data_IF_974267698491
#
_entry.id   IF_974267698491
#
_cell.length_a   1.000
_cell.length_b   1.000
_cell.length_c   1.000
_cell.angle_alpha   90.00
_cell.angle_beta   90.00
_cell.angle_gamma   90.00
#
_symmetry.space_group_name_H-M   'P 1'
#
loop_
_entity.id
_entity.type
_entity.pdbx_description
1 polymer ?
#
# COMPACT_ATOMS: atom_id res chain seq x y z
N UNK A 1 17.88 -10.39 10.19
CA UNK A 1 17.37 -11.13 12.17
C UNK A 1 18.21 -12.51 12.52
N UNK A 2 18.96 -12.56 13.51
CA UNK A 2 19.53 -13.22 14.56
C UNK A 2 19.02 -14.54 14.53
N UNK A 3 19.12 -15.67 13.96
CA UNK A 3 18.47 -17.14 14.21
C UNK A 3 17.84 -17.45 15.26
N UNK A 4 18.11 -17.15 16.69
CA UNK A 4 18.43 -17.20 18.33
C UNK A 4 16.94 -16.37 18.53
N UNK A 5 16.66 -15.04 17.44
CA UNK A 5 15.70 -14.47 18.36
C UNK A 5 14.50 -14.62 17.73
N UNK A 6 14.79 -15.30 16.42
CA UNK A 6 13.21 -15.82 16.30
C UNK A 6 12.30 -16.55 16.47
N UNK A 7 12.58 -17.73 17.34
CA UNK A 7 11.87 -18.53 17.89
C UNK A 7 11.54 -18.19 19.22
N UNK A 8 12.18 -16.97 20.08
CA UNK A 8 11.50 -16.10 21.05
C UNK A 8 10.52 -15.58 20.65
N UNK A 9 10.46 -14.54 19.62
CA UNK A 9 9.24 -13.59 18.94
C UNK A 9 8.05 -15.01 18.73
N UNK A 10 8.28 -15.71 17.81
CA UNK A 10 7.47 -16.88 17.75
C UNK A 10 6.42 -16.97 18.91
N UNK A 11 6.97 -16.92 20.29
CA UNK A 11 6.44 -17.56 21.23
C UNK A 11 5.59 -16.46 21.58
N UNK A 12 6.76 -15.30 21.99
CA UNK A 12 5.76 -13.58 22.26
C UNK A 12 4.64 -13.36 21.35
N UNK A 13 4.89 -13.76 20.02
CA UNK A 13 3.84 -13.67 19.24
C UNK A 13 2.41 -14.18 19.46
N UNK A 14 2.60 -15.38 19.87
CA UNK A 14 1.37 -16.45 20.05
C UNK A 14 1.24 -16.10 21.23
N UNK A 15 1.76 -15.59 22.30
CA UNK A 15 1.42 -15.56 23.80
C UNK A 15 -0.09 -14.12 23.36
N UNK A 16 0.92 -12.98 22.79
CA UNK A 16 -0.42 -12.02 22.40
C UNK A 16 -1.60 -12.11 21.27
N UNK A 17 -1.25 -13.09 20.39
CA UNK A 17 -2.26 -13.63 19.45
C UNK A 17 -3.59 -14.58 20.61
N UNK A 18 -2.98 -15.30 21.59
CA UNK A 18 -4.32 -15.59 22.33
C UNK A 18 -4.88 -14.86 23.07
N UNK A 19 -4.19 -13.74 23.67
CA UNK A 19 -4.88 -12.77 24.21
C UNK A 19 -5.76 -11.77 23.58
N UNK A 20 -4.70 -11.56 22.65
CA UNK A 20 -6.01 -10.51 21.57
C UNK A 20 -7.22 -11.08 21.09
N UNK A 21 -6.95 -12.49 20.65
CA UNK A 21 -8.29 -13.46 20.60
C UNK A 21 -9.68 -13.40 21.74
N UNK A 22 -8.94 -13.78 22.73
CA UNK A 22 -9.75 -13.62 24.43
C UNK A 22 -10.27 -12.28 24.19
N UNK A 23 -9.87 -11.06 24.15
CA UNK A 23 -9.98 -9.66 24.27
C UNK A 23 -11.32 -9.94 23.10
N UNK A 24 -11.10 -10.18 21.54
CA UNK A 24 -12.15 -10.09 20.80
C UNK A 24 -13.30 -11.06 20.99
N UNK A 25 -13.50 -12.34 21.57
CA UNK A 25 -14.49 -12.52 22.14
C UNK A 25 -15.23 -12.83 23.13
N UNK A 26 -14.91 -11.55 23.83
CA UNK A 26 -15.40 -10.88 25.11
C UNK A 26 -15.84 -9.60 24.64
N UNK A 27 -15.23 -8.78 23.35
CA UNK A 27 -15.97 -7.58 23.24
C UNK A 27 -17.06 -7.85 22.59
N UNK A 28 -18.33 -6.91 22.45
CA UNK A 28 -19.92 -7.03 21.74
C UNK A 28 -19.34 -6.55 20.29
N UNK A 29 -18.29 -6.15 20.40
CA UNK A 29 -18.53 -5.40 18.94
C UNK A 29 -16.76 -5.09 18.48
N UNK A 30 -16.40 -5.76 17.45
CA UNK A 30 -14.87 -5.41 16.77
C UNK A 30 -14.67 -4.04 16.14
N UNK A 31 -14.22 -2.64 16.64
CA UNK A 31 -14.28 -1.98 15.99
C UNK A 31 -12.58 -1.96 14.81
N UNK A 32 -12.83 -2.11 13.77
CA UNK A 32 -12.03 -2.14 12.69
C UNK A 32 -11.64 -0.82 12.03
N UNK A 33 -10.70 -0.06 12.35
CA UNK A 33 -10.19 1.08 11.56
C UNK A 33 -9.42 0.90 10.54
N UNK A 34 -9.65 2.14 9.43
CA UNK A 34 -9.27 1.89 8.29
C UNK A 34 -7.41 1.92 8.17
N UNK A 35 -7.06 0.85 7.63
CA UNK A 35 -5.34 1.56 7.72
C UNK A 35 -5.12 2.28 6.99
N UNK A 36 -3.48 3.02 7.23
CA UNK A 36 -3.37 3.55 6.18
C UNK A 36 -2.75 2.95 4.68
N UNK A 37 -2.80 1.83 4.01
CA UNK A 37 -2.24 1.27 3.28
C UNK A 37 -3.65 1.41 2.40
N UNK A 38 -2.93 1.55 0.85
CA UNK A 38 -3.59 2.06 -0.18
C UNK A 38 -4.59 0.97 -0.86
N UNK A 39 -4.13 -0.65 -0.51
CA UNK A 39 -4.79 -1.58 -0.85
C UNK A 39 -6.64 -2.09 -0.94
N UNK A 40 -6.91 -1.27 0.34
CA UNK A 40 -7.90 -1.51 0.73
C UNK A 40 -9.05 -0.09 0.07
N UNK A 41 -8.08 1.08 -0.27
CA UNK A 41 -9.16 2.45 -0.71
C UNK A 41 -8.97 2.40 -2.41
N UNK A 42 -7.93 1.00 -2.57
CA UNK A 42 -8.07 0.80 -4.33
C UNK A 42 -8.81 0.05 -4.59
N UNK A 43 -9.11 -1.07 -4.06
CA UNK A 43 -10.38 -2.33 -3.74
C UNK A 43 -11.36 -1.53 -3.81
N UNK A 44 -11.56 -0.65 -2.72
CA UNK A 44 -13.08 0.25 -2.09
C UNK A 44 -13.34 0.95 -3.65
N UNK A 45 -12.65 2.15 -4.27
CA UNK A 45 -12.86 2.66 -5.39
C UNK A 45 -13.64 2.22 -6.37
N UNK A 46 -12.42 0.82 -6.78
CA UNK A 46 -13.15 -0.06 -8.11
C UNK A 46 -13.97 -0.52 -8.17
N UNK A 47 -14.85 -1.21 -6.75
CA UNK A 47 -15.61 -1.87 -6.08
C UNK A 47 -16.89 -0.83 -6.21
N UNK A 48 -16.90 0.43 -5.37
CA UNK A 48 -17.97 1.15 -5.39
C UNK A 48 -18.12 2.30 -6.43
N UNK A 49 -16.91 2.85 -7.09
CA UNK A 49 -16.75 3.49 -8.21
C UNK A 49 -16.65 4.75 -8.14
N UNK A 50 -16.46 5.28 -6.24
CA UNK A 50 -16.14 5.82 -5.78
C UNK A 50 -14.37 6.36 -6.44
N UNK A 51 -14.00 7.78 -6.94
CA UNK A 51 -12.67 7.93 -7.49
C UNK A 51 -12.15 8.12 -6.01
N UNK A 52 -10.41 7.73 -6.07
CA UNK A 52 -9.90 8.07 -5.04
C UNK A 52 -8.42 8.64 -5.51
N UNK A 53 -7.17 9.19 -5.30
CA UNK A 53 -5.93 9.67 -5.84
C UNK A 53 -4.92 8.33 -5.19
N UNK A 54 -4.11 7.48 -5.28
CA UNK A 54 -3.18 6.96 -4.58
C UNK A 54 -1.92 7.44 -5.71
N UNK A 55 -0.81 7.09 -4.80
CA UNK A 55 0.50 6.92 -5.40
C UNK A 55 0.76 5.58 -5.89
N UNK A 56 0.95 5.01 -6.77
CA UNK A 56 1.46 3.88 -7.52
C UNK A 56 2.62 3.50 -8.45
N UNK A 57 3.16 2.66 -7.89
CA UNK A 57 4.17 2.02 -9.12
C UNK A 57 3.89 1.49 -9.94
N UNK A 58 4.22 2.16 -11.32
CA UNK A 58 3.63 1.97 -12.51
C UNK A 58 4.62 1.77 -13.95
N UNK A 59 4.39 1.12 -15.05
CA UNK A 59 5.31 1.35 -16.05
C UNK A 59 5.38 2.61 -16.82
N UNK A 60 6.68 3.38 -17.08
CA UNK A 60 6.56 4.20 -17.41
C UNK A 60 6.49 4.28 -19.12
N UNK A 61 5.28 4.19 -19.83
CA UNK A 61 4.93 4.10 -20.65
C UNK A 61 4.48 6.16 -20.77
N UNK A 62 5.33 7.00 -21.35
CA UNK A 62 5.77 8.06 -21.27
C UNK A 62 5.09 9.16 -20.15
N UNK A 63 4.92 8.38 -18.94
CA UNK A 63 4.62 9.18 -17.69
C UNK A 63 5.80 10.05 -17.09
N UNK A 64 7.31 9.92 -17.45
CA UNK A 64 7.76 10.66 -16.62
C UNK A 64 9.28 10.65 -18.14
N UNK A 65 9.40 11.79 -18.94
CA UNK A 65 9.88 11.78 -19.67
C UNK A 65 11.64 11.93 -19.81
N UNK A 66 12.09 11.79 -18.90
CA UNK A 66 13.68 12.06 -18.74
C UNK A 66 13.85 10.97 -17.75
N UNK A 67 13.15 10.06 -17.46
CA UNK A 67 13.36 8.35 -17.47
C UNK A 67 13.13 7.58 -18.61
N UNK A 68 13.92 6.48 -18.24
CA UNK A 68 13.51 5.67 -19.59
C UNK A 68 12.66 4.70 -19.70
N UNK A 69 11.71 4.50 -20.66
CA UNK A 69 10.67 3.78 -20.76
C UNK A 69 10.77 2.68 -20.20
N UNK A 70 9.53 2.06 -20.18
CA UNK A 70 9.38 0.61 -19.30
C UNK A 70 9.89 0.52 -17.82
N UNK A 71 10.57 1.43 -17.45
CA UNK A 71 11.10 1.93 -15.77
C UNK A 71 10.34 1.66 -14.73
N UNK A 72 10.32 0.88 -13.76
CA UNK A 72 9.34 1.54 -12.48
C UNK A 72 8.92 3.22 -12.53
N UNK A 73 8.05 3.42 -12.22
CA UNK A 73 7.65 5.06 -11.73
C UNK A 73 6.79 5.07 -10.87
N UNK A 74 6.42 6.08 -9.54
CA UNK A 74 5.71 6.28 -9.26
C UNK A 74 5.03 6.95 -9.17
N UNK A 75 3.51 7.73 -9.59
CA UNK A 75 3.13 8.74 -10.35
C UNK A 75 1.82 8.36 -8.96
N UNK A 76 0.94 9.55 -9.20
CA UNK A 76 -0.08 9.62 -8.74
C UNK A 76 -1.06 9.17 -9.81
N UNK A 77 -2.29 8.14 -9.55
CA UNK A 77 -2.85 7.44 -10.23
C UNK A 77 -4.59 7.83 -9.48
N UNK A 78 -5.10 8.04 -10.89
CA UNK A 78 -6.81 8.16 -10.15
C UNK A 78 -6.93 6.97 -10.37
N UNK A 79 -7.74 6.11 -9.15
CA UNK A 79 -8.50 5.06 -9.57
C UNK A 79 -9.95 5.14 -9.30
N UNK A 80 -10.92 4.30 -9.84
CA UNK A 80 -12.60 4.45 -9.85
C UNK A 80 -12.99 2.47 -10.41
N UNK A 81 -13.98 2.67 -11.07
CA UNK A 81 -14.63 1.83 -11.39
C UNK A 81 -13.93 1.09 -13.00
N UNK A 82 -13.20 2.18 -13.69
CA UNK A 82 -12.45 2.13 -15.00
C UNK A 82 -10.88 0.98 -14.63
N UNK A 83 -10.63 1.08 -13.24
CA UNK A 83 -9.42 0.74 -12.94
C UNK A 83 -8.60 1.94 -12.45
N UNK A 84 -7.26 1.58 -12.62
CA UNK A 84 -5.92 2.32 -11.88
C UNK A 84 -5.66 3.06 -13.51
N UNK A 85 -5.50 4.19 -13.30
CA UNK A 85 -5.26 5.52 -14.37
C UNK A 85 -3.78 6.77 -13.82
N UNK A 86 -2.81 5.90 -14.22
CA UNK A 86 -1.96 7.28 -13.77
C UNK A 86 -1.88 7.78 -14.72
N UNK A 87 -1.47 9.17 -13.98
CA UNK A 87 -0.99 10.48 -14.54
C UNK A 87 0.19 11.07 -15.15
N UNK A 88 0.12 11.73 -16.11
CA UNK A 88 1.40 12.02 -16.22
C UNK A 88 2.21 13.13 -15.53
N UNK A 89 3.14 12.90 -14.94
CA UNK A 89 4.33 13.24 -14.27
C UNK A 89 5.20 14.53 -14.90
N UNK A 90 5.54 15.86 -13.85
CA UNK A 90 6.35 16.30 -14.36
C UNK A 90 8.01 15.81 -14.59
N UNK A 91 9.07 16.16 -14.92
CA UNK A 91 10.28 15.90 -15.02
C UNK A 91 10.95 15.75 -13.53
N UNK A 92 11.23 14.37 -13.60
CA UNK A 92 12.18 13.76 -12.44
C UNK A 92 13.42 14.50 -12.08
N UNK A 93 13.38 16.24 -10.90
CA UNK A 93 14.52 16.71 -10.66
C UNK A 93 15.56 15.57 -11.07
N UNK A 94 16.61 16.34 -11.42
CA UNK A 94 17.73 15.09 -11.66
C UNK A 94 18.73 15.70 -9.70
N UNK A 95 18.77 14.83 -8.56
CA UNK A 95 18.87 15.02 -7.76
C UNK A 95 20.74 14.26 -7.79
N UNK A 96 21.17 14.03 -8.69
CA UNK A 96 22.45 13.02 -8.41
C UNK A 96 23.06 13.29 -9.82
N UNK A 97 23.61 14.69 -9.74
CA UNK A 97 25.04 14.83 -10.40
C UNK A 97 25.82 15.62 -9.61
N UNK A 98 26.87 14.62 -9.50
CA UNK A 98 28.24 14.50 -8.60
C UNK A 98 29.24 14.33 -10.09
#
# INVERSE_FOLDING_TARGET
>A
MPLDEYPKRCVEQLANWHQELESYKRGERIEVKPSREYASTIMNAIWTGEPSVVYGNVRNDNLIENLPQGCCVEVACLVDANGIQPTKGARCRRIWRR
#
